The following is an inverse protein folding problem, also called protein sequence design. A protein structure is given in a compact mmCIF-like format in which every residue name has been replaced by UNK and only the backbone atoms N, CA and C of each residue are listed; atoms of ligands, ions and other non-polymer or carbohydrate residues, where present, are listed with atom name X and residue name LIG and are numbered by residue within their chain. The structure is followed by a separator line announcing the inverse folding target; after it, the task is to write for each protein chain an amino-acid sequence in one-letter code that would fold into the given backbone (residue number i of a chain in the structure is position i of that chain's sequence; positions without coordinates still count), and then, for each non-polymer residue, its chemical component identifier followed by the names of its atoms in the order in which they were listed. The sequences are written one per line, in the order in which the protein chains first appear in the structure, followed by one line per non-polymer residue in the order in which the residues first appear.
data_IF_521140333151
#
_entry.id   IF_521140333151
#
_cell.length_a   1.000
_cell.length_b   1.000
_cell.length_c   1.000
_cell.angle_alpha   90.00
_cell.angle_beta   90.00
_cell.angle_gamma   90.00
#
_symmetry.space_group_name_H-M   'P 1'
#
loop_
_entity.id
_entity.type
_entity.pdbx_description
1 polymer ?
#
# COMPACT_ATOMS: atom_id res chain seq x y z
N UNK A 1 29.08 -4.70 -13.26
CA UNK A 1 28.26 -6.09 -12.67
C UNK A 1 26.86 -5.97 -13.12
N UNK A 2 26.41 -6.25 -13.98
CA UNK A 2 25.48 -6.40 -15.07
C UNK A 2 25.28 -8.21 -14.99
N UNK A 3 24.67 -8.68 -14.21
CA UNK A 3 24.00 -9.90 -14.41
C UNK A 3 22.27 -10.20 -15.11
N UNK A 4 22.65 -10.30 -16.59
CA UNK A 4 21.64 -10.73 -17.51
C UNK A 4 20.49 -11.78 -16.62
N UNK A 5 19.24 -11.10 -17.02
CA UNK A 5 17.99 -12.45 -17.33
C UNK A 5 18.04 -12.95 -18.56
N UNK A 6 17.48 -14.57 -18.59
CA UNK A 6 16.73 -15.36 -19.27
C UNK A 6 16.83 -17.09 -19.76
N UNK A 7 16.06 -17.38 -18.89
CA UNK A 7 16.21 -18.75 -19.07
C UNK A 7 15.45 -18.94 -20.07
N UNK A 8 15.83 -19.89 -20.57
CA UNK A 8 15.14 -20.57 -22.13
C UNK A 8 14.08 -21.96 -21.54
N UNK A 9 13.72 -22.23 -23.07
CA UNK A 9 13.04 -23.44 -22.54
C UNK A 9 11.60 -23.47 -22.27
N UNK A 10 11.03 -24.21 -23.25
CA UNK A 10 11.11 -25.28 -24.76
C UNK A 10 9.88 -25.36 -25.44
N UNK A 11 9.42 -25.04 -26.66
CA UNK A 11 8.12 -25.51 -27.32
C UNK A 11 7.69 -26.96 -27.56
N UNK A 12 7.22 -27.62 -27.04
CA UNK A 12 6.39 -29.06 -27.58
C UNK A 12 4.77 -28.60 -28.25
N UNK A 13 4.92 -29.06 -29.34
CA UNK A 13 3.66 -28.88 -29.81
C UNK A 13 2.88 -30.34 -29.77
N UNK A 14 1.78 -30.21 -30.95
CA UNK A 14 0.77 -31.65 -30.50
C UNK A 14 0.00 -32.32 -29.54
N UNK A 15 -1.34 -32.54 -30.11
CA UNK A 15 -2.10 -32.72 -30.96
C UNK A 15 -3.80 -33.56 -30.86
N UNK A 16 -4.52 -32.75 -31.69
CA UNK A 16 -5.58 -33.42 -32.27
C UNK A 16 -6.80 -34.73 -30.97
N UNK A 17 -8.00 -33.92 -31.83
CA UNK A 17 -9.76 -34.61 -30.64
C UNK A 17 -9.93 -35.98 -30.67
N UNK A 18 -10.63 -36.45 -30.10
CA UNK A 18 -11.88 -36.84 -30.52
C UNK A 18 -12.78 -37.64 -29.77
N UNK A 19 -14.60 -37.39 -30.37
CA UNK A 19 -15.57 -37.10 -29.86
C UNK A 19 -16.35 -38.66 -29.87
N UNK A 20 -16.92 -38.93 -28.48
CA UNK A 20 -17.48 -40.08 -28.66
C UNK A 20 -18.87 -39.80 -27.55
N UNK A 21 -20.10 -39.91 -27.94
CA UNK A 21 -21.60 -39.87 -27.47
C UNK A 21 -22.06 -41.60 -26.91
N UNK A 22 -22.77 -41.49 -25.84
CA UNK A 22 -23.87 -42.37 -25.53
C UNK A 22 -24.90 -42.15 -24.62
N UNK A 23 -25.76 -43.01 -24.45
CA UNK A 23 -27.14 -42.15 -23.87
C UNK A 23 -27.33 -42.66 -22.53
N UNK A 24 -28.43 -42.08 -21.74
CA UNK A 24 -29.36 -42.33 -20.71
C UNK A 24 -29.43 -43.69 -19.61
N UNK A 25 -29.93 -43.06 -18.55
CA UNK A 25 -31.28 -43.01 -18.02
C UNK A 25 -31.54 -42.24 -17.32
N UNK A 26 -33.33 -41.39 -17.72
CA UNK A 26 -33.76 -40.57 -16.67
C UNK A 26 -33.86 -40.84 -15.60
N UNK A 27 -33.82 -40.80 -14.48
CA UNK A 27 -34.60 -40.86 -12.92
C UNK A 27 -35.41 -39.76 -12.27
N UNK A 28 -37.16 -40.36 -12.57
CA UNK A 28 -37.58 -39.01 -11.83
C UNK A 28 -38.29 -38.74 -10.37
N UNK A 29 -38.01 -37.83 -9.95
CA UNK A 29 -39.05 -37.58 -8.25
C UNK A 29 -38.07 -37.65 -7.64
N UNK A 30 -38.67 -37.42 -6.10
CA UNK A 30 -39.87 -36.66 -5.60
C UNK A 30 -38.95 -35.06 -4.65
N UNK A 31 -40.09 -34.60 -4.67
CA UNK A 31 -40.25 -33.82 -3.75
C UNK A 31 -39.29 -33.31 -2.31
N UNK A 32 -39.61 -32.56 -1.78
CA UNK A 32 -39.25 -31.41 0.00
C UNK A 32 -38.40 -31.52 0.19
N UNK A 33 -37.38 -30.71 -0.33
CA UNK A 33 -37.10 -29.32 0.75
C UNK A 33 -36.81 -28.21 0.47
N UNK A 34 -36.82 -27.07 1.00
CA UNK A 34 -36.61 -26.07 1.22
C UNK A 34 -35.81 -25.90 2.33
N UNK A 35 -34.04 -26.44 1.93
CA UNK A 35 -32.98 -25.94 2.91
C UNK A 35 -33.41 -24.76 2.99
N UNK A 36 -33.72 -24.34 4.11
CA UNK A 36 -33.36 -23.38 4.92
C UNK A 36 -31.93 -22.93 4.78
N UNK A 37 -31.12 -21.97 4.28
CA UNK A 37 -29.80 -22.13 4.29
C UNK A 37 -29.34 -21.73 5.86
N UNK A 38 -28.80 -22.49 6.71
CA UNK A 38 -28.70 -21.71 8.21
C UNK A 38 -28.12 -20.52 7.67
N UNK A 39 -28.91 -19.57 8.36
CA UNK A 39 -28.61 -18.51 8.97
C UNK A 39 -27.94 -18.46 9.83
N UNK A 40 -26.83 -18.23 9.59
CA UNK A 40 -25.38 -18.86 9.99
C UNK A 40 -25.32 -16.90 10.68
N UNK A 41 -25.82 -16.99 12.04
CA UNK A 41 -26.07 -16.05 13.20
C UNK A 41 -24.28 -15.40 13.21
N UNK A 42 -23.95 -14.87 12.50
CA UNK A 42 -22.34 -14.46 12.04
C UNK A 42 -22.35 -13.18 13.42
N UNK A 43 -21.99 -13.52 14.69
CA UNK A 43 -21.93 -13.27 15.83
C UNK A 43 -21.56 -11.67 15.22
N UNK A 44 -22.19 -10.59 15.80
CA UNK A 44 -21.97 -9.31 15.35
C UNK A 44 -19.87 -9.07 15.45
N UNK A 45 -19.41 -8.65 14.60
CA UNK A 45 -18.26 -8.42 14.05
C UNK A 45 -17.75 -7.98 15.14
N UNK A 46 -16.48 -8.10 16.46
CA UNK A 46 -17.01 -7.45 17.56
C UNK A 46 -16.29 -5.86 17.42
N UNK A 47 -17.28 -5.01 17.92
CA UNK A 47 -16.39 -3.80 17.67
C UNK A 47 -15.36 -3.13 17.68
N UNK A 48 -15.03 -2.92 17.09
CA UNK A 48 -13.57 -2.28 16.84
C UNK A 48 -13.18 -1.04 18.32
N UNK A 49 -12.74 -1.16 18.87
CA UNK A 49 -12.65 -0.34 20.25
C UNK A 49 -11.24 0.22 20.21
N UNK A 50 -9.99 -0.02 19.62
CA UNK A 50 -8.88 0.51 19.47
C UNK A 50 -8.15 0.22 18.10
N UNK A 51 -7.92 1.47 17.28
CA UNK A 51 -7.30 1.39 16.01
C UNK A 51 -6.21 2.27 16.34
N UNK A 52 -5.02 1.81 15.92
CA UNK A 52 -3.54 2.20 15.96
C UNK A 52 -2.99 2.47 14.47
N UNK A 53 -2.77 3.28 13.86
CA UNK A 53 -1.73 3.25 13.12
C UNK A 53 -0.66 4.15 13.01
N UNK A 54 0.33 3.66 12.17
CA UNK A 54 1.45 4.79 11.56
C UNK A 54 2.62 4.32 9.98
N UNK A 55 2.37 5.69 9.94
CA UNK A 55 3.19 5.77 8.47
C UNK A 55 5.00 6.04 8.50
N UNK A 56 5.40 6.12 7.45
CA UNK A 56 7.07 7.20 7.30
C UNK A 56 6.34 8.56 6.77
N UNK A 57 6.54 9.68 7.40
CA UNK A 57 6.08 10.93 7.37
C UNK A 57 6.72 11.36 5.95
N UNK A 58 8.04 10.92 5.56
CA UNK A 58 8.84 11.54 4.15
C UNK A 58 8.94 10.32 3.03
N UNK A 59 8.46 10.70 2.03
CA UNK A 59 8.52 9.76 0.82
C UNK A 59 8.98 10.30 -0.22
N UNK A 60 9.58 9.35 -1.31
CA UNK A 60 9.64 10.17 -2.39
C UNK A 60 8.64 9.95 -3.22
N UNK A 61 8.04 10.54 -4.57
CA UNK A 61 7.09 9.92 -5.56
C UNK A 61 7.74 8.99 -6.22
N UNK A 62 6.53 7.84 -6.31
CA UNK A 62 7.16 6.51 -7.02
C UNK A 62 7.45 5.55 -5.81
N UNK A 63 8.26 5.69 -4.97
CA UNK A 63 8.43 5.23 -3.52
C UNK A 63 7.50 5.14 -2.77
N UNK A 64 8.02 3.17 -2.64
CA UNK A 64 6.71 2.51 -1.45
C UNK A 64 6.81 2.91 -0.52
N UNK A 65 5.30 3.46 0.41
CA UNK A 65 5.15 3.91 1.71
C UNK A 65 4.59 2.71 2.76
N UNK A 66 4.75 2.54 3.67
CA UNK A 66 3.97 1.67 4.14
C UNK A 66 3.27 2.20 5.73
N UNK A 67 2.17 1.86 5.53
CA UNK A 67 1.38 1.84 6.59
C UNK A 67 1.09 0.38 7.66
N UNK A 68 1.31 0.80 8.88
CA UNK A 68 1.29 -0.43 9.59
C UNK A 68 1.13 -0.03 10.71
N UNK A 69 -0.39 -0.74 11.75
CA UNK A 69 -1.18 -0.85 12.49
C UNK A 69 -1.54 -1.98 13.46
N UNK A 70 -2.26 -1.69 14.57
CA UNK A 70 -2.69 -2.77 15.31
C UNK A 70 -4.37 -2.54 15.59
N UNK A 71 -5.47 -3.30 15.53
CA UNK A 71 -6.88 -3.18 15.90
C UNK A 71 -7.17 -4.04 16.99
N UNK A 72 -7.46 -3.64 17.83
CA UNK A 72 -8.56 -4.19 19.26
C UNK A 72 -9.74 -4.16 19.04
N UNK A 73 -10.87 -5.09 19.11
CA UNK A 73 -10.17 -6.56 19.66
C UNK A 73 -9.56 -7.15 18.41
N UNK A 74 -8.25 -7.72 18.64
CA UNK A 74 -7.45 -8.90 17.42
C UNK A 74 -8.04 -9.96 16.93
N UNK A 75 -8.89 -9.22 16.13
CA UNK A 75 -9.60 -10.44 15.10
C UNK A 75 -8.59 -10.14 13.63
N UNK A 76 -8.42 -11.77 13.75
CA UNK A 76 -8.04 -11.96 11.83
C UNK A 76 -9.32 -11.82 11.04
N UNK A 77 -8.50 -11.03 9.55
CA UNK A 77 -8.98 -11.20 8.37
C UNK A 77 -10.73 -10.03 8.65
N UNK A 78 -10.52 -8.92 9.39
CA UNK A 78 -10.68 -7.79 9.52
C UNK A 78 -10.67 -7.31 8.16
N UNK A 79 -11.20 -6.37 7.87
CA UNK A 79 -11.18 -5.67 5.84
C UNK A 79 -10.29 -4.39 6.66
N UNK A 80 -9.32 -3.70 6.29
CA UNK A 80 -8.99 -2.26 6.93
C UNK A 80 -8.61 -1.68 5.81
N UNK A 81 -9.17 -0.45 5.36
CA UNK A 81 -8.98 0.15 4.39
C UNK A 81 -7.82 1.90 4.38
N UNK A 82 -7.24 1.70 3.88
CA UNK A 82 -6.10 3.14 3.77
C UNK A 82 -6.75 3.84 2.97
N UNK A 83 -6.74 5.22 3.43
CA UNK A 83 -7.07 6.39 2.71
C UNK A 83 -6.43 7.56 2.61
N UNK A 84 -5.80 8.16 1.60
CA UNK A 84 -5.27 9.38 1.42
C UNK A 84 -6.09 10.52 0.61
N UNK A 85 -5.75 11.71 1.86
CA UNK A 85 -6.65 12.87 1.12
C UNK A 85 -5.50 14.23 0.49
N UNK A 86 -5.85 14.39 -0.21
CA UNK A 86 -4.71 15.74 -1.52
C UNK A 86 -6.00 16.59 -1.83
N UNK A 87 -5.62 17.95 -1.75
CA UNK A 87 -6.11 19.18 -1.81
C UNK A 87 -7.85 18.85 -2.33
N UNK A 88 -8.50 18.06 -2.00
CA UNK A 88 -9.85 17.62 -1.84
C UNK A 88 -10.26 16.49 -0.96
N UNK A 89 -11.23 15.24 -1.98
CA UNK A 89 -11.58 13.99 -1.31
C UNK A 89 -10.76 12.89 -0.66
N UNK A 90 -11.30 12.48 0.20
CA UNK A 90 -10.69 11.23 0.47
C UNK A 90 -10.96 10.11 -0.65
N UNK A 91 -9.31 9.24 -0.78
CA UNK A 91 -9.14 8.38 -2.00
C UNK A 91 -8.66 7.04 -1.38
N UNK A 92 -9.13 5.87 -1.93
CA UNK A 92 -8.98 4.91 -1.42
C UNK A 92 -7.62 4.06 -1.92
N UNK A 93 -6.41 4.24 -1.61
CA UNK A 93 -5.25 4.06 -1.66
C UNK A 93 -4.31 2.73 -1.32
N UNK A 94 -5.36 2.04 -0.67
CA UNK A 94 -5.01 0.73 -0.14
C UNK A 94 -5.62 0.05 0.32
N UNK A 95 -6.02 -1.41 -0.04
CA UNK A 95 -6.87 -2.08 0.76
C UNK A 95 -6.22 -3.53 1.27
N UNK A 96 -6.15 -3.99 2.74
CA UNK A 96 -5.86 -5.33 3.70
C UNK A 96 -6.82 -5.89 4.30
N UNK A 97 -6.83 -6.42 5.26
CA UNK A 97 -6.55 -8.08 5.99
C UNK A 97 -5.82 -7.51 7.09
N UNK A 98 -6.78 -7.74 8.60
CA UNK A 98 -5.88 -8.10 9.85
C UNK A 98 -5.33 -9.57 9.54
N UNK A 99 -4.62 -9.41 10.54
CA UNK A 99 -3.76 -10.91 10.19
C UNK A 99 -3.79 -11.44 11.53
N UNK A 100 -3.46 -12.50 11.95
CA UNK A 100 -3.59 -13.23 13.49
C UNK A 100 -2.78 -12.43 14.38
N UNK A 101 -3.52 -12.06 15.59
CA UNK A 101 -3.48 -10.84 16.58
C UNK A 101 -3.52 -9.09 15.97
N UNK A 102 -4.29 -9.41 14.72
CA UNK A 102 -4.69 -7.88 14.74
C UNK A 102 -4.26 -6.84 14.14
N UNK A 103 -2.72 -7.24 13.64
CA UNK A 103 -1.72 -6.70 13.38
C UNK A 103 -2.48 -6.41 11.33
N UNK A 104 -1.83 -5.15 10.88
CA UNK A 104 -2.06 -5.12 9.68
C UNK A 104 -0.47 -4.56 9.29
N UNK A 105 -0.41 -4.67 7.85
CA UNK A 105 0.41 -3.81 7.02
C UNK A 105 0.07 -3.76 5.72
N UNK A 106 0.17 -2.69 5.16
CA UNK A 106 -0.46 -2.37 3.67
C UNK A 106 0.48 -1.00 2.93
N UNK A 107 0.93 -1.60 2.04
CA UNK A 107 1.90 -0.54 1.12
C UNK A 107 1.39 0.13 0.28
N UNK A 108 1.31 1.45 0.42
CA UNK A 108 1.05 2.19 -1.30
C UNK A 108 1.86 2.60 -1.62
N UNK A 109 1.92 3.33 -3.40
CA UNK A 109 3.08 3.83 -3.89
C UNK A 109 2.41 5.65 -4.32
N UNK A 110 2.65 6.50 -3.75
CA UNK A 110 1.90 7.88 -4.02
C UNK A 110 2.19 8.41 -5.20
N UNK A 111 1.85 8.69 -6.18
CA UNK A 111 2.17 8.92 -7.76
C UNK A 111 2.18 10.29 -7.89
N UNK A 112 1.71 11.54 -6.78
CA UNK A 112 1.85 12.56 -7.04
C UNK A 112 1.92 13.30 -5.59
N UNK A 113 3.00 14.80 -5.80
CA UNK A 113 3.95 15.37 -5.13
C UNK A 113 2.95 16.24 -3.68
N UNK A 114 3.36 16.51 -2.96
CA UNK A 114 2.75 17.06 -1.70
C UNK A 114 2.08 16.57 -0.59
N UNK A 115 1.53 16.98 0.38
CA UNK A 115 1.57 16.52 1.78
C UNK A 115 0.05 15.87 1.69
N UNK A 116 -0.35 14.38 2.08
CA UNK A 116 -1.32 13.50 2.09
C UNK A 116 -1.80 13.10 3.62
N UNK A 117 -3.09 13.83 3.76
CA UNK A 117 -3.79 13.76 4.79
C UNK A 117 -3.88 12.14 5.04
N UNK A 118 -3.67 11.26 5.51
CA UNK A 118 -3.49 9.38 5.81
C UNK A 118 -4.55 8.74 6.84
N UNK A 119 -6.03 8.62 7.25
CA UNK A 119 -6.21 7.63 7.59
C UNK A 119 -6.80 6.77 7.36
N UNK A 120 -7.25 5.47 8.43
CA UNK A 120 -6.98 4.19 8.05
C UNK A 120 -8.43 4.04 8.75
N UNK A 121 -9.46 3.36 8.11
CA UNK A 121 -10.96 2.86 8.41
C UNK A 121 -11.54 0.94 8.38
N UNK A 122 -11.63 0.76 9.16
CA UNK A 122 -12.38 -0.72 9.43
C UNK A 122 -13.60 -0.46 10.22
N UNK A 123 -14.63 -1.03 9.24
CA UNK A 123 -16.09 -0.40 9.28
C UNK A 123 -16.57 0.59 9.34
N UNK A 124 -17.10 0.56 10.53
CA UNK A 124 -17.69 2.35 10.86
C UNK A 124 -16.52 3.49 11.71
N UNK A 125 -15.21 2.59 12.37
CA UNK A 125 -13.73 2.81 12.88
C UNK A 125 -13.36 3.81 12.09
N UNK A 126 -13.10 4.59 12.25
CA UNK A 126 -11.74 5.20 11.51
C UNK A 126 -10.71 6.23 12.25
N UNK A 127 -9.49 6.22 12.25
CA UNK A 127 -8.35 6.71 12.37
C UNK A 127 -7.48 7.71 11.63
N UNK A 128 -7.22 8.56 11.81
CA UNK A 128 -5.97 9.51 10.99
C UNK A 128 -4.75 9.61 11.47
N UNK A 129 -3.71 9.25 10.55
CA UNK A 129 -2.47 9.21 11.07
C UNK A 129 -2.07 11.17 11.31
N UNK A 130 -1.34 10.79 12.72
CA UNK A 130 -0.75 12.11 13.29
C UNK A 130 0.69 12.42 12.33
N UNK A 131 0.84 13.96 11.89
CA UNK A 131 1.55 14.08 10.66
C UNK A 131 1.26 13.99 9.36
N UNK A 132 0.57 12.92 8.84
CA UNK A 132 0.45 12.75 6.82
C UNK A 132 1.88 11.76 6.98
N UNK A 133 1.46 11.79 5.28
CA UNK A 133 2.80 11.57 4.17
C UNK A 133 3.30 12.66 3.60
N UNK A 134 4.14 13.53 3.62
CA UNK A 134 5.10 14.53 2.61
C UNK A 134 5.78 13.31 1.73
N UNK A 135 5.15 13.81 0.20
CA UNK A 135 5.51 13.30 -1.11
C UNK A 135 6.56 14.29 -1.76
N UNK A 136 7.62 14.05 -1.78
CA UNK A 136 8.71 14.91 -2.53
C UNK A 136 8.66 14.47 -4.05
N UNK A 137 9.56 15.12 -4.61
CA UNK A 137 9.60 14.64 -5.91
C UNK A 137 11.52 14.30 -6.14
N UNK A 138 12.04 13.66 -6.52
CA UNK A 138 12.91 13.62 -6.67
C UNK A 138 14.00 14.62 -7.76
N UNK A 139 14.87 15.03 -6.79
CA UNK A 139 15.76 16.07 -7.16
C UNK A 139 17.38 15.92 -6.83
N UNK A 140 17.90 16.19 -7.86
CA UNK A 140 19.55 15.94 -8.30
C UNK A 140 20.22 17.02 -6.66
N UNK A 141 21.11 16.55 -6.53
CA UNK A 141 22.01 17.59 -5.64
C UNK A 141 23.20 17.41 -6.26
N UNK A 142 23.61 18.53 -6.17
CA UNK A 142 25.54 18.87 -6.19
C UNK A 142 26.20 18.49 -5.54
N UNK A 143 26.72 17.69 -5.09
CA UNK A 143 27.80 17.35 -3.72
C UNK A 143 29.35 18.23 -4.47
N UNK A 144 29.70 19.26 -3.54
CA UNK A 144 31.02 19.81 -3.80
C UNK A 144 32.38 18.91 -3.77
N UNK A 145 32.13 17.60 -2.95
CA UNK A 145 33.19 16.67 -2.54
C UNK A 145 33.80 17.00 -1.55
N UNK A 146 34.30 16.28 -0.75
CA UNK A 146 34.96 16.76 0.73
C UNK A 146 36.23 17.08 0.95
N UNK A 147 36.67 17.87 -0.29
CA UNK A 147 37.94 18.55 0.06
C UNK A 147 37.29 20.51 0.27
N UNK A 148 36.02 20.99 -0.31
CA UNK A 148 35.56 21.87 0.32
C UNK A 148 34.59 22.07 1.58
N UNK A 149 34.65 20.72 2.20
CA UNK A 149 33.77 21.04 4.34
C UNK A 149 34.77 21.89 4.74
N UNK A 150 34.26 23.02 5.22
CA UNK A 150 35.48 23.65 6.46
C UNK A 150 35.76 24.93 6.00
N UNK A 151 35.14 25.20 4.55
CA UNK A 151 35.55 26.54 3.49
C UNK A 151 34.74 27.46 3.89
N UNK A 152 35.14 28.76 4.01
CA UNK A 152 34.08 30.14 4.34
C UNK A 152 33.31 30.24 3.24
N UNK A 153 32.09 30.31 3.21
CA UNK A 153 31.35 30.54 2.71
C UNK A 153 30.92 32.36 2.64
N UNK A 154 30.43 32.50 1.24
CA UNK A 154 30.32 34.33 0.56
C UNK A 154 29.05 34.73 1.28
N UNK A 155 27.94 33.92 1.97
CA UNK A 155 27.03 34.95 2.76
C UNK A 155 27.27 34.66 4.19
N UNK A 156 28.72 33.97 4.67
CA UNK A 156 29.39 33.83 6.06
C UNK A 156 29.15 32.24 6.50
N UNK A 157 30.16 31.79 7.26
CA UNK A 157 29.93 30.84 7.86
C UNK A 157 30.81 29.89 7.01
N UNK A 158 30.57 28.55 7.63
CA UNK A 158 31.35 27.71 6.66
C UNK A 158 30.90 26.37 6.06
N UNK A 159 31.00 25.94 4.89
CA UNK A 159 30.57 24.81 4.31
C UNK A 159 30.62 23.71 5.43
N UNK A 160 29.61 22.73 5.40
CA UNK A 160 29.72 21.61 6.19
C UNK A 160 28.71 20.59 5.43
N UNK A 161 28.46 19.43 5.88
CA UNK A 161 27.55 18.55 4.80
C UNK A 161 26.44 18.79 5.11
N UNK A 162 25.78 19.43 6.76
CA UNK A 162 24.42 19.94 6.93
C UNK A 162 24.02 21.08 6.07
N UNK A 163 25.09 21.98 5.64
CA UNK A 163 24.98 22.91 4.47
C UNK A 163 23.97 23.17 3.88
N UNK A 164 23.11 24.05 4.03
CA UNK A 164 21.62 23.57 2.74
C UNK A 164 21.77 25.03 1.77
N UNK A 165 22.86 24.74 1.32
CA UNK A 165 22.68 25.97 0.07
C UNK A 165 21.25 26.06 -1.20
N UNK A 166 20.62 27.09 -1.13
CA UNK A 166 19.80 27.36 -1.92
C UNK A 166 20.04 28.57 -3.00
N UNK A 167 20.04 27.43 -4.33
CA UNK A 167 20.55 28.85 -5.46
C UNK A 167 19.76 29.28 -6.06
N UNK A 168 18.89 30.10 -6.19
CA UNK A 168 17.69 30.66 -7.12
C UNK A 168 18.10 30.39 -8.20
N UNK A 169 17.01 30.28 -9.37
CA UNK A 169 16.76 29.37 -10.50
C UNK A 169 17.08 30.48 -11.75
N UNK A 170 16.60 31.68 -11.34
CA UNK A 170 16.34 32.69 -12.76
C UNK A 170 16.40 34.46 -11.78
N UNK A 171 17.71 34.11 -11.13
CA UNK A 171 18.42 35.40 -10.66
C UNK A 171 19.39 35.83 -11.62
N UNK A 172 19.51 37.07 -12.43
CA UNK A 172 20.75 37.05 -13.22
C UNK A 172 21.59 37.10 -12.07
#
# INVERSE_FOLDING_TARGET
MHKNVRGRGMLAAATLTLAAAAAIPAVAAEDGAASKAPKETKAPPSAVTGLKAKARGDVRRGDLTTVRGAIKPSVRGRKVVVQAKRRGGWDTVARTKTEKGGRFAVSWRPKRTGNYEVRVRSGKVERGLRGGVSVYRPAAASWYGPGLDGNPLGCGGRLSTATLGVAHKSLP
#
